data_IF_948393208224
#
_entry.id   IF_948393208224
#
_cell.length_a   1.000
_cell.length_b   1.000
_cell.length_c   1.000
_cell.angle_alpha   90.00
_cell.angle_beta   90.00
_cell.angle_gamma   90.00
#
_symmetry.space_group_name_H-M   'P 1'
#
loop_
_entity.id
_entity.type
_entity.pdbx_description
1 polymer ?
#
# COMPACT_ATOMS: atom_id res chain seq x y z
N UNK A 1 -34.33 -35.74 53.11
CA UNK A 1 -33.51 -34.80 52.39
C UNK A 1 -33.95 -35.17 50.95
N UNK A 2 -34.44 -34.06 50.04
CA UNK A 2 -35.13 -34.28 49.20
C UNK A 2 -34.33 -34.69 48.00
N UNK A 3 -34.01 -35.47 47.22
CA UNK A 3 -33.34 -36.10 46.46
C UNK A 3 -34.04 -35.92 44.64
N UNK A 4 -35.68 -35.30 44.90
CA UNK A 4 -36.10 -34.88 44.18
C UNK A 4 -35.60 -33.65 43.08
N UNK A 5 -34.94 -32.99 44.22
CA UNK A 5 -34.11 -31.25 43.70
C UNK A 5 -32.75 -31.40 42.77
N UNK A 6 -32.28 -32.42 43.20
CA UNK A 6 -30.53 -32.69 42.95
C UNK A 6 -31.26 -33.30 41.54
N UNK A 7 -31.81 -34.24 41.33
CA UNK A 7 -32.78 -34.79 39.86
C UNK A 7 -33.02 -33.30 38.73
N UNK A 8 -33.67 -32.36 39.37
CA UNK A 8 -33.82 -31.47 38.19
C UNK A 8 -32.67 -30.34 38.57
N UNK A 9 -31.60 -30.11 39.35
CA UNK A 9 -30.68 -29.42 39.00
C UNK A 9 -29.45 -30.32 38.17
N UNK A 10 -29.50 -31.53 37.82
CA UNK A 10 -28.83 -32.45 36.84
C UNK A 10 -29.18 -32.43 35.73
N UNK A 11 -30.35 -31.95 35.60
CA UNK A 11 -30.90 -31.77 34.00
C UNK A 11 -30.59 -30.25 33.07
N UNK A 12 -30.33 -29.43 34.10
CA UNK A 12 -29.67 -28.33 33.05
C UNK A 12 -28.45 -27.87 32.81
N UNK A 13 -27.68 -29.27 33.04
CA UNK A 13 -26.33 -28.93 32.99
C UNK A 13 -26.08 -29.55 31.70
N UNK A 14 -27.04 -30.20 30.66
CA UNK A 14 -27.09 -30.82 29.79
C UNK A 14 -27.43 -29.78 27.93
N UNK A 15 -27.53 -28.40 28.43
CA UNK A 15 -27.88 -27.72 27.54
C UNK A 15 -26.16 -27.15 26.70
N UNK A 16 -25.72 -28.90 26.37
CA UNK A 16 -24.74 -28.64 25.51
C UNK A 16 -25.34 -27.93 24.21
N UNK A 17 -24.84 -26.28 23.69
CA UNK A 17 -25.06 -25.50 22.63
C UNK A 17 -24.38 -25.90 21.39
N UNK A 18 -24.44 -26.85 21.07
CA UNK A 18 -23.49 -27.07 19.46
C UNK A 18 -23.39 -26.06 18.60
N UNK A 19 -22.31 -25.18 19.10
CA UNK A 19 -22.21 -24.13 17.86
C UNK A 19 -21.41 -25.08 16.66
N UNK A 20 -22.31 -24.51 15.97
CA UNK A 20 -22.35 -24.91 14.38
C UNK A 20 -21.15 -24.03 14.29
N UNK A 21 -20.01 -24.51 14.31
CA UNK A 21 -18.88 -23.33 13.74
C UNK A 21 -18.92 -23.57 12.20
N UNK A 22 -20.23 -22.68 11.66
CA UNK A 22 -19.62 -22.75 10.16
C UNK A 22 -18.50 -22.69 9.85
N UNK A 23 -17.70 -23.41 9.21
CA UNK A 23 -15.99 -23.43 8.75
C UNK A 23 -16.19 -22.22 7.83
N UNK A 24 -16.62 -21.15 8.19
CA UNK A 24 -15.69 -20.00 7.37
C UNK A 24 -15.01 -20.26 6.92
N UNK A 25 -14.40 -20.65 5.56
CA UNK A 25 -13.51 -20.58 4.85
C UNK A 25 -12.42 -19.50 5.39
N UNK A 26 -11.85 -19.44 5.93
CA UNK A 26 -10.66 -18.83 6.15
C UNK A 26 -9.86 -18.65 4.94
N UNK A 27 -10.02 -17.55 3.62
CA UNK A 27 -9.57 -17.36 3.17
C UNK A 27 -8.40 -16.78 3.96
N UNK A 28 -7.28 -17.64 3.83
CA UNK A 28 -6.24 -16.74 4.05
C UNK A 28 -5.87 -15.93 3.57
N UNK A 29 -6.34 -14.04 3.83
CA UNK A 29 -5.87 -13.18 3.38
C UNK A 29 -4.46 -13.46 3.27
N UNK A 30 -3.39 -13.93 3.27
CA UNK A 30 -2.35 -13.84 2.63
C UNK A 30 -1.70 -12.16 2.58
N UNK A 31 -2.09 -11.71 3.67
CA UNK A 31 -1.40 -9.70 3.70
C UNK A 31 -0.14 -9.98 3.74
N UNK A 32 0.65 -9.78 2.22
CA UNK A 32 1.29 -9.62 1.80
C UNK A 32 2.18 -8.13 2.59
N UNK A 33 2.99 -8.35 3.70
CA UNK A 33 3.26 -7.54 4.06
C UNK A 33 3.48 -5.79 3.32
N UNK A 34 2.86 -5.03 3.48
CA UNK A 34 2.80 -3.84 2.80
C UNK A 34 3.73 -3.29 3.22
N UNK A 35 5.12 -3.28 2.33
CA UNK A 35 6.22 -2.22 2.85
C UNK A 35 5.81 -0.81 2.99
N UNK A 36 5.70 0.22 3.98
CA UNK A 36 5.45 1.56 4.41
C UNK A 36 6.48 2.55 5.24
N UNK A 37 6.73 3.23 3.84
CA UNK A 37 8.15 3.97 4.93
C UNK A 37 7.45 5.97 4.58
N UNK A 38 8.01 6.33 5.81
CA UNK A 38 7.38 7.75 5.69
C UNK A 38 8.60 8.85 5.96
N UNK A 39 9.02 9.63 5.10
CA UNK A 39 10.37 10.70 5.13
C UNK A 39 10.42 11.72 4.71
N UNK A 40 11.03 12.18 4.63
CA UNK A 40 11.17 13.52 3.24
C UNK A 40 12.17 12.44 2.03
N UNK A 41 11.44 13.39 1.10
CA UNK A 41 12.21 12.82 -0.45
C UNK A 41 13.44 14.20 -0.61
N UNK A 42 14.21 13.74 -1.59
CA UNK A 42 15.02 14.63 -2.22
C UNK A 42 14.24 14.62 -3.53
N UNK A 43 14.28 16.11 -4.14
CA UNK A 43 14.33 16.18 -5.11
C UNK A 43 15.68 15.46 -6.37
N UNK A 44 15.86 14.97 -7.12
CA UNK A 44 17.16 14.84 -8.46
C UNK A 44 17.15 16.35 -8.82
N UNK A 45 18.60 16.87 -8.73
CA UNK A 45 18.81 17.43 -9.79
C UNK A 45 20.63 16.99 -10.32
N UNK A 46 20.66 17.37 -11.07
CA UNK A 46 22.57 17.24 -11.47
C UNK A 46 23.44 18.06 -10.67
N UNK A 47 23.07 18.90 -10.01
CA UNK A 47 24.24 19.32 -9.10
C UNK A 47 24.56 18.61 -7.86
N UNK A 48 23.51 17.88 -7.19
CA UNK A 48 23.61 16.77 -6.48
C UNK A 48 24.53 15.33 -6.92
N UNK A 49 24.46 15.36 -7.77
CA UNK A 49 25.11 14.56 -8.81
C UNK A 49 26.54 14.60 -8.89
N UNK A 50 27.10 15.92 -9.49
CA UNK A 50 28.42 16.84 -9.58
C UNK A 50 28.62 16.67 -8.03
N UNK A 51 28.15 17.03 -7.34
CA UNK A 51 28.44 16.74 -5.63
C UNK A 51 29.07 15.71 -4.90
N UNK A 52 28.38 14.37 -5.98
CA UNK A 52 28.69 13.17 -5.88
C UNK A 52 27.84 12.50 -4.18
N UNK A 53 27.27 13.54 -3.98
CA UNK A 53 25.67 13.70 -2.77
C UNK A 53 25.07 11.59 -3.79
N UNK A 54 24.53 11.79 -4.85
CA UNK A 54 23.57 10.90 -5.80
C UNK A 54 24.22 10.27 -6.36
N UNK A 55 24.89 9.46 -6.64
CA UNK A 55 25.72 8.73 -7.78
C UNK A 55 25.14 8.16 -8.80
N UNK A 56 23.50 7.73 -8.90
CA UNK A 56 23.06 7.49 -10.26
C UNK A 56 21.75 9.09 -10.73
N UNK A 57 21.79 8.67 -12.07
CA UNK A 57 20.55 9.73 -12.63
C UNK A 57 19.28 9.21 -12.89
N UNK A 58 18.44 10.00 -12.46
CA UNK A 58 16.93 10.15 -12.52
C UNK A 58 16.44 10.78 -13.90
N UNK A 59 15.85 10.41 -15.02
CA UNK A 59 15.53 11.59 -16.02
C UNK A 59 14.26 12.44 -14.93
N UNK A 60 14.08 13.41 -15.81
CA UNK A 60 13.14 14.10 -15.24
C UNK A 60 12.05 14.27 -15.20
N UNK A 61 11.41 13.70 -16.16
CA UNK A 61 10.23 13.17 -16.99
C UNK A 61 9.80 11.53 -16.36
N UNK A 62 10.81 10.87 -15.88
CA UNK A 62 10.37 9.36 -15.53
C UNK A 62 9.05 9.29 -14.23
N UNK A 63 8.72 8.43 -14.15
CA UNK A 63 7.89 7.72 -12.94
C UNK A 63 9.54 7.08 -12.11
N UNK A 64 10.56 7.43 -11.72
CA UNK A 64 11.43 6.88 -11.23
C UNK A 64 11.46 7.05 -9.81
N UNK A 65 12.19 6.40 -8.94
CA UNK A 65 12.02 6.40 -7.43
C UNK A 65 13.42 5.85 -7.31
N UNK A 66 14.32 6.44 -6.50
CA UNK A 66 15.14 5.56 -5.54
C UNK A 66 15.09 5.57 -3.98
N UNK A 67 14.84 4.45 -4.08
CA UNK A 67 14.65 3.81 -2.40
C UNK A 67 15.59 2.51 -2.13
N UNK A 68 16.23 2.93 -0.99
CA UNK A 68 17.33 1.82 -0.87
C UNK A 68 16.64 0.61 -0.30
N UNK A 69 15.45 0.30 0.19
CA UNK A 69 14.67 -0.84 0.95
C UNK A 69 14.15 -1.52 0.31
N UNK A 70 13.84 -1.32 -1.17
CA UNK A 70 12.97 -1.86 -1.83
C UNK A 70 13.91 -2.71 -3.69
N UNK A 71 13.58 -3.42 -3.89
CA UNK A 71 14.12 -3.85 -5.36
C UNK A 71 13.79 -3.09 -6.42
N UNK A 72 14.42 -3.23 -7.22
CA UNK A 72 14.32 -2.41 -8.90
C UNK A 72 13.00 -2.95 -9.27
N UNK A 73 12.37 -2.37 -10.06
CA UNK A 73 11.50 -2.48 -10.99
C UNK A 73 9.80 -2.40 -10.00
N UNK A 74 10.15 -2.66 -8.55
CA UNK A 74 8.61 -2.67 -7.80
C UNK A 74 7.99 -1.51 -7.88
N UNK A 75 6.53 -2.09 -7.59
CA UNK A 75 5.73 -0.34 -8.18
C UNK A 75 5.05 -0.33 -6.26
N UNK A 76 5.52 1.26 -6.76
CA UNK A 76 4.90 1.76 -5.52
C UNK A 76 4.17 2.79 -5.79
N UNK A 77 3.27 3.00 -4.55
CA UNK A 77 2.52 4.49 -4.47
C UNK A 77 3.20 5.54 -3.70
N UNK A 78 3.45 6.52 -3.97
CA UNK A 78 3.82 7.75 -3.10
C UNK A 78 3.07 8.61 -3.14
N UNK A 79 2.74 9.11 -1.84
CA UNK A 79 1.57 9.79 -1.22
C UNK A 79 2.46 11.32 -0.32
N UNK A 80 2.06 12.49 -1.03
CA UNK A 80 2.28 13.70 0.04
C UNK A 80 1.45 13.40 1.02
N UNK A 81 2.25 13.73 2.53
CA UNK A 81 1.21 13.59 3.22
C UNK A 81 0.69 15.11 3.81
N UNK A 82 1.28 16.06 3.36
CA UNK A 82 0.84 17.35 3.63
C UNK A 82 -0.63 17.35 2.57
N UNK A 83 -0.89 17.43 1.08
CA UNK A 83 -2.03 17.63 0.96
C UNK A 83 -2.63 15.88 0.27
N UNK A 84 -2.26 15.17 0.51
CA UNK A 84 -3.04 13.70 0.23
C UNK A 84 -3.04 13.13 -1.48
N UNK A 85 -1.93 14.25 -1.94
CA UNK A 85 -1.95 13.64 -3.40
C UNK A 85 -1.13 12.66 -3.45
N UNK A 86 -1.74 11.50 -4.99
CA UNK A 86 -0.48 10.52 -5.17
C UNK A 86 -0.38 10.23 -6.39
N UNK A 87 0.86 9.29 -6.51
CA UNK A 87 1.24 9.02 -8.09
C UNK A 87 1.84 7.50 -7.80
N UNK A 88 1.40 6.90 -8.92
CA UNK A 88 2.39 5.85 -9.06
C UNK A 88 3.51 5.70 -9.88
N UNK A 89 4.90 5.04 -8.84
CA UNK A 89 6.07 5.00 -9.44
C UNK A 89 6.61 3.77 -9.15
N UNK A 90 7.76 3.86 -10.26
CA UNK A 90 8.50 2.02 -10.08
C UNK A 90 10.07 2.82 -9.30
N UNK A 91 10.50 1.91 -8.66
CA UNK A 91 11.62 1.45 -7.79
C UNK A 91 12.64 1.39 -8.87
N UNK A 92 13.40 2.45 -9.18
CA UNK A 92 14.75 2.77 -10.19
C UNK A 92 16.04 1.77 -9.83
N UNK A 93 17.09 2.12 -10.27
CA UNK A 93 18.23 0.90 -9.69
C UNK A 93 18.81 1.75 -8.34
N UNK A 94 19.31 0.53 -7.71
CA UNK A 94 20.02 1.28 -5.85
C UNK A 94 21.20 2.54 -6.26
N UNK A 95 20.79 3.63 -5.50
CA UNK A 95 21.50 4.46 -5.61
C UNK A 95 22.04 5.03 -4.65
N UNK A 96 23.15 5.32 -4.21
CA UNK A 96 23.57 6.12 -2.73
C UNK A 96 23.05 7.40 -3.22
N UNK A 97 22.69 8.32 -1.46
CA UNK A 97 22.40 9.35 -1.26
C UNK A 97 21.94 9.29 0.30
N UNK A 98 22.61 10.92 0.51
CA UNK A 98 22.21 10.58 2.42
C UNK A 98 20.82 10.10 3.06
N UNK A 99 21.27 9.33 4.22
CA UNK A 99 20.26 8.48 5.00
C UNK A 99 19.22 9.75 5.94
N UNK A 100 19.24 10.80 5.42
CA UNK A 100 18.23 11.28 5.91
C UNK A 100 17.13 11.36 5.61
N UNK A 101 17.35 11.17 3.78
CA UNK A 101 16.30 11.17 3.18
C UNK A 101 15.60 9.56 2.98
N UNK A 102 14.43 9.43 2.29
CA UNK A 102 13.80 8.38 2.77
C UNK A 102 14.05 7.66 1.05
N UNK A 103 13.90 8.59 0.11
CA UNK A 103 14.06 8.36 -1.14
C UNK A 103 14.65 9.74 -2.29
N UNK A 104 14.78 9.48 -3.25
CA UNK A 104 14.91 10.17 -4.44
C UNK A 104 13.97 10.45 -5.51
N UNK A 105 13.54 11.80 -5.66
CA UNK A 105 12.46 11.37 -6.72
C UNK A 105 12.97 12.57 -7.82
N UNK A 106 12.23 12.29 -9.24
CA UNK A 106 12.28 12.91 -10.38
C UNK A 106 11.65 14.34 -10.45
N UNK A 107 11.91 14.57 -11.14
CA UNK A 107 11.40 16.92 -11.14
C UNK A 107 9.61 16.39 -11.55
N UNK A 108 9.61 15.28 -12.33
CA UNK A 108 8.20 15.12 -12.80
C UNK A 108 7.09 14.89 -11.41
N UNK A 109 7.60 13.72 -10.80
CA UNK A 109 6.82 13.32 -9.52
C UNK A 109 6.79 14.03 -8.22
N UNK A 110 7.77 15.14 -8.34
CA UNK A 110 7.77 16.31 -7.13
C UNK A 110 6.28 17.48 -7.62
N UNK A 111 6.39 17.78 -8.74
CA UNK A 111 5.36 18.49 -9.58
C UNK A 111 4.33 17.82 -9.39
N UNK A 112 3.66 16.76 -9.91
CA UNK A 112 2.45 16.31 -9.58
C UNK A 112 1.68 15.99 -8.28
N UNK A 113 2.86 15.69 -7.17
CA UNK A 113 2.39 15.42 -5.80
C UNK A 113 2.64 17.04 -5.42
N UNK A 114 2.72 18.12 -6.07
CA UNK A 114 2.79 19.11 -5.64
C UNK A 114 3.77 19.76 -4.24
N UNK A 115 4.58 19.01 -3.76
CA UNK A 115 5.47 18.78 -2.91
C UNK A 115 6.49 20.45 -2.73
N UNK A 116 5.78 20.34 -1.65
CA UNK A 116 6.68 21.82 -0.82
C UNK A 116 8.10 21.46 -0.75
N UNK A 117 9.05 22.88 -1.44
CA UNK A 117 10.46 22.57 -1.18
C UNK A 117 11.01 22.69 0.13
N UNK A 118 10.32 23.23 1.48
CA UNK A 118 11.05 22.97 2.59
C UNK A 118 10.26 22.07 3.28
N UNK A 119 9.03 21.42 3.04
CA UNK A 119 8.93 20.23 3.71
C UNK A 119 8.51 19.13 3.03
N UNK A 120 9.42 18.93 1.85
CA UNK A 120 8.83 17.27 1.01
C UNK A 120 8.52 16.30 1.66
N UNK A 121 7.73 15.66 2.76
CA UNK A 121 7.47 14.79 3.05
C UNK A 121 6.32 13.72 2.80
N UNK A 122 7.18 12.67 2.13
CA UNK A 122 6.20 11.90 1.77
C UNK A 122 5.97 10.29 2.64
N UNK A 123 5.07 9.62 2.16
CA UNK A 123 4.68 8.10 2.25
C UNK A 123 5.19 7.51 1.05
N UNK A 124 5.79 6.36 1.12
CA UNK A 124 5.83 5.38 0.18
C UNK A 124 5.72 3.83 0.51
N UNK A 125 4.34 3.71 -0.25
CA UNK A 125 4.04 1.69 0.04
C UNK A 125 4.10 1.48 -1.16
N UNK A 126 4.42 -0.19 -1.13
CA UNK A 126 4.14 -0.84 -2.23
C UNK A 126 3.00 -1.39 -2.76
N UNK A 127 2.50 -1.14 -3.68
CA UNK A 127 1.46 -2.26 -4.48
C UNK A 127 2.06 -3.74 -4.50
N UNK A 128 0.76 -4.55 -4.35
CA UNK A 128 0.57 -5.98 -4.67
C UNK A 128 0.11 -6.21 -6.25
N UNK A 129 0.61 -6.66 -7.11
CA UNK A 129 -0.13 -6.88 -8.54
C UNK A 129 -1.47 -6.90 -8.35
N UNK A 130 -2.04 -8.12 -7.09
CA UNK A 130 -3.08 -8.33 -7.18
C UNK A 130 -4.06 -7.03 -6.56
N UNK A 131 -3.41 -5.91 -6.23
CA UNK A 131 -4.36 -4.77 -5.72
C UNK A 131 -4.94 -4.28 -6.60
N UNK A 132 -3.88 -4.00 -8.42
CA UNK A 132 -4.54 -3.22 -9.31
C UNK A 132 -5.80 -4.12 -9.86
N UNK A 133 -5.42 -5.20 -10.01
CA UNK A 133 -6.84 -6.42 -10.44
C UNK A 133 -8.38 -5.81 -10.55
N UNK A 134 -8.58 -5.67 -8.78
CA UNK A 134 -9.44 -5.09 -7.91
C UNK A 134 -10.01 -4.08 -8.49
N UNK A 135 -9.20 -3.09 -9.03
CA UNK A 135 -9.92 -1.62 -9.04
C UNK A 135 -10.25 -1.79 -10.69
N UNK A 136 -10.13 -2.59 -11.60
CA UNK A 136 -10.15 -2.78 -13.13
C UNK A 136 -11.95 -3.69 -13.24
N UNK A 137 -12.51 -3.88 -12.31
CA UNK A 137 -14.41 -3.85 -12.54
C UNK A 137 -14.80 -3.17 -12.05
N UNK A 138 -14.84 -2.02 -13.15
CA UNK A 138 -15.97 -1.37 -13.18
C UNK A 138 -17.18 -1.43 -13.47
N UNK A 139 -18.00 -1.50 -11.70
CA UNK A 139 -19.40 -1.89 -11.71
C UNK A 139 -19.79 -1.04 -13.54
N UNK A 140 -20.32 -2.04 -14.05
CA UNK A 140 -21.07 -1.56 -15.12
C UNK A 140 -22.68 -2.03 -14.79
N UNK A 141 -23.04 -0.28 -14.63
CA UNK A 141 -24.32 0.10 -14.34
C UNK A 141 -25.38 -0.47 -15.14
N UNK A 142 -26.54 -0.97 -14.76
CA UNK A 142 -27.25 -2.55 -15.32
C UNK A 142 -28.53 -1.62 -16.88
N UNK A 143 -28.42 0.46 -16.83
CA UNK A 143 -28.09 0.79 -17.46
C UNK A 143 -26.86 0.19 -18.89
N UNK A 144 -26.19 0.29 -19.02
CA UNK A 144 -25.13 -0.20 -20.00
C UNK A 144 -25.66 -1.74 -20.80
N UNK A 145 -25.72 -2.57 -19.52
CA UNK A 145 -26.22 -3.96 -19.78
C UNK A 145 -27.46 -4.21 -21.02
N UNK A 146 -28.23 -3.00 -20.85
CA UNK A 146 -29.75 -2.70 -22.13
C UNK A 146 -28.76 -2.66 -23.38
N UNK A 147 -28.05 -2.06 -23.29
CA UNK A 147 -27.90 -1.34 -24.89
C UNK A 147 -26.79 -2.43 -25.70
N UNK A 148 -26.51 -3.31 -24.93
CA UNK A 148 -25.30 -4.55 -25.44
C UNK A 148 -26.06 -5.79 -26.03
N UNK A 149 -27.65 -6.13 -25.70
CA UNK A 149 -28.49 -6.79 -26.12
C UNK A 149 -29.51 -6.24 -27.41
N UNK A 150 -28.86 -5.63 -28.20
CA UNK A 150 -29.59 -5.10 -29.75
C UNK A 150 -28.79 -5.64 -30.75
#
# INVERSE_FOLDING_TARGET
MNYKIFIVIFLFIYSCTTNNINKSQNKVIIQSETYSNKGFTLLFNEDLKKQKLINKKIEERSLIVFQKNLKKDTNIKITNLLNNKTILAKVGVNSKYPNFFNSVISKRIYEELELNESEPYVEITTISENSTFLAKKAKMYDEEKQVAVK
#
